data_IF_031098895376
#
_entry.id   IF_031098895376
#
_cell.length_a   1.000
_cell.length_b   1.000
_cell.length_c   1.000
_cell.angle_alpha   90.00
_cell.angle_beta   90.00
_cell.angle_gamma   90.00
#
_symmetry.space_group_name_H-M   'P 1'
#
loop_
_entity.id
_entity.type
_entity.pdbx_description
1 polymer ?
#
# COMPACT_ATOMS: atom_id res chain seq x y z
N UNK A 1 -67.39 46.32 15.74
CA UNK A 1 -67.23 44.84 15.64
C UNK A 1 -66.17 44.64 15.16
N UNK A 2 -65.25 43.80 16.08
CA UNK A 2 -63.79 43.66 15.07
C UNK A 2 -63.82 43.02 14.19
N UNK A 3 -63.31 43.43 12.59
CA UNK A 3 -62.66 42.93 11.44
C UNK A 3 -61.29 41.92 11.91
N UNK A 4 -61.63 40.37 11.44
CA UNK A 4 -60.64 39.58 11.24
C UNK A 4 -59.39 39.90 11.64
N UNK A 5 -58.35 39.59 12.87
CA UNK A 5 -56.80 39.52 12.68
C UNK A 5 -56.26 38.57 11.91
N UNK A 6 -55.63 39.20 10.91
CA UNK A 6 -54.65 38.82 9.97
C UNK A 6 -53.64 38.31 11.51
N UNK A 7 -53.27 36.92 10.93
CA UNK A 7 -51.62 36.97 12.07
C UNK A 7 -51.47 35.73 11.31
N UNK A 8 -50.35 36.23 10.30
CA UNK A 8 -49.84 34.94 9.41
C UNK A 8 -49.51 34.22 9.75
N UNK A 9 -49.77 32.84 9.40
CA UNK A 9 -49.04 31.28 9.67
C UNK A 9 -47.60 31.47 9.10
N UNK A 10 -46.48 32.02 10.04
CA UNK A 10 -45.50 31.87 9.54
C UNK A 10 -44.83 30.37 10.34
N UNK A 11 -45.04 29.56 9.40
CA UNK A 11 -44.88 28.52 9.10
C UNK A 11 -42.61 28.84 9.22
N UNK A 12 -42.07 28.22 10.31
CA UNK A 12 -40.75 28.58 9.93
C UNK A 12 -40.23 27.22 8.87
N UNK A 13 -39.82 27.83 7.78
CA UNK A 13 -39.26 27.03 6.74
C UNK A 13 -37.88 26.79 7.33
N UNK A 14 -38.14 25.80 7.84
CA UNK A 14 -36.56 24.73 8.11
C UNK A 14 -35.43 25.04 6.92
N UNK A 15 -34.58 25.11 7.02
CA UNK A 15 -33.67 25.49 5.61
C UNK A 15 -33.32 24.11 5.33
N UNK A 16 -33.29 23.92 4.28
CA UNK A 16 -33.19 22.15 4.25
C UNK A 16 -31.32 21.47 4.61
N UNK A 17 -31.10 20.61 5.07
CA UNK A 17 -29.81 20.41 5.84
C UNK A 17 -29.36 20.04 3.84
N UNK A 18 -28.61 20.47 3.85
CA UNK A 18 -27.03 20.34 2.76
C UNK A 18 -26.50 19.43 2.93
N UNK A 19 -26.89 18.28 2.31
CA UNK A 19 -26.17 17.26 1.75
C UNK A 19 -25.67 17.05 0.40
N UNK A 20 -24.88 16.60 0.01
CA UNK A 20 -24.07 15.88 -1.09
C UNK A 20 -22.88 17.04 -1.54
N UNK A 21 -21.73 16.93 -1.10
CA UNK A 21 -20.47 17.16 -1.89
C UNK A 21 -19.12 15.96 -1.29
N UNK A 22 -19.99 14.89 -1.25
CA UNK A 22 -18.69 14.12 -0.51
C UNK A 22 -18.70 12.11 -0.77
N UNK A 23 -19.27 12.34 -1.72
CA UNK A 23 -19.38 11.00 -1.90
C UNK A 23 -19.17 10.87 -3.43
N UNK A 24 -18.26 11.69 -4.18
CA UNK A 24 -17.78 11.21 -5.62
C UNK A 24 -16.51 11.39 -5.68
N UNK A 25 -15.81 10.94 -4.92
CA UNK A 25 -14.37 11.06 -5.00
C UNK A 25 -14.00 9.75 -4.92
N UNK A 26 -14.75 8.99 -4.01
CA UNK A 26 -14.44 7.67 -3.65
C UNK A 26 -14.71 6.68 -4.47
N UNK A 27 -16.01 6.81 -5.26
CA UNK A 27 -16.36 5.60 -6.69
C UNK A 27 -15.52 5.97 -7.90
N UNK A 28 -14.48 7.28 -7.70
CA UNK A 28 -13.44 6.96 -8.86
C UNK A 28 -12.63 5.85 -8.95
N UNK A 29 -12.34 5.73 -6.95
CA UNK A 29 -11.21 4.92 -6.36
C UNK A 29 -11.93 3.13 -6.64
N UNK A 30 -12.65 3.02 -6.38
CA UNK A 30 -13.39 1.66 -6.89
C UNK A 30 -13.38 1.22 -8.39
N UNK A 31 -13.50 2.23 -9.32
CA UNK A 31 -13.52 1.24 -10.95
C UNK A 31 -11.70 1.26 -11.26
N UNK A 32 -11.16 2.02 -10.61
CA UNK A 32 -9.71 1.93 -10.52
C UNK A 32 -9.25 0.84 -10.15
N UNK A 33 -9.50 0.63 -9.06
CA UNK A 33 -8.85 -0.78 -8.46
C UNK A 33 -10.01 -2.20 -9.36
N UNK A 34 -10.94 -2.24 -9.81
CA UNK A 34 -11.50 -3.29 -10.34
C UNK A 34 -10.56 -3.73 -11.79
N UNK A 35 -10.32 -2.36 -12.77
CA UNK A 35 -10.22 -2.04 -14.06
C UNK A 35 -8.66 -2.94 -13.79
N UNK A 36 -7.88 -3.04 -13.04
CA UNK A 36 -6.66 -4.00 -12.72
C UNK A 36 -6.76 -5.05 -12.04
N UNK A 37 -8.00 -5.61 -11.01
CA UNK A 37 -8.17 -6.89 -10.33
C UNK A 37 -8.68 -7.36 -12.58
N UNK A 38 -9.26 -6.86 -12.92
CA UNK A 38 -10.15 -7.62 -14.30
C UNK A 38 -8.86 -8.28 -15.26
N UNK A 39 -7.51 -7.27 -15.05
CA UNK A 39 -6.63 -7.78 -16.29
C UNK A 39 -5.75 -9.21 -15.80
N UNK A 40 -5.91 -9.44 -14.16
CA UNK A 40 -4.81 -10.78 -14.01
C UNK A 40 -6.52 -11.89 -13.77
N UNK A 41 -7.09 -12.09 -13.52
CA UNK A 41 -8.19 -12.83 -14.27
C UNK A 41 -7.81 -13.42 -15.60
N UNK A 42 -7.92 -12.25 -16.57
CA UNK A 42 -8.04 -12.62 -18.02
C UNK A 42 -6.05 -13.18 -18.55
N UNK A 43 -5.47 -12.99 -17.86
CA UNK A 43 -4.34 -13.19 -18.30
C UNK A 43 -3.74 -15.26 -18.26
N UNK A 44 -4.83 -15.77 -17.01
CA UNK A 44 -4.36 -17.02 -16.56
C UNK A 44 -4.70 -18.13 -17.41
N UNK A 45 -5.30 -17.78 -18.81
CA UNK A 45 -6.37 -18.38 -19.44
C UNK A 45 -4.93 -18.70 -21.00
N UNK A 46 -3.98 -18.89 -21.22
CA UNK A 46 -3.29 -18.78 -21.98
C UNK A 46 -1.58 -19.31 -21.93
N UNK A 47 -1.29 -20.64 -22.27
CA UNK A 47 -0.30 -21.52 -23.09
C UNK A 47 0.65 -21.06 -22.16
N UNK A 48 1.19 -23.17 -22.08
CA UNK A 48 2.24 -23.38 -21.65
C UNK A 48 3.77 -23.11 -22.33
N UNK A 49 4.15 -22.74 -22.21
CA UNK A 49 5.90 -22.48 -22.42
C UNK A 49 6.97 -22.74 -20.97
N UNK A 50 7.64 -24.06 -21.33
CA UNK A 50 8.86 -24.85 -20.11
C UNK A 50 10.01 -23.80 -20.98
N UNK A 51 9.85 -22.47 -20.09
CA UNK A 51 11.42 -22.42 -19.53
C UNK A 51 11.63 -20.79 -19.20
N UNK A 52 11.06 -20.80 -17.59
CA UNK A 52 11.26 -19.29 -17.11
C UNK A 52 11.82 -20.46 -15.60
N UNK A 53 13.06 -19.83 -15.48
CA UNK A 53 13.28 -19.98 -13.85
C UNK A 53 12.59 -19.21 -13.09
N UNK A 54 11.59 -20.20 -12.63
CA UNK A 54 10.66 -19.72 -11.54
C UNK A 54 11.35 -18.85 -9.91
N UNK A 55 11.91 -17.91 -9.69
CA UNK A 55 12.43 -17.38 -9.38
C UNK A 55 11.77 -17.07 -7.74
N UNK A 56 10.81 -17.42 -7.69
CA UNK A 56 9.94 -17.36 -6.46
C UNK A 56 10.24 -18.80 -5.72
N UNK A 57 10.82 -18.65 -4.48
CA UNK A 57 11.02 -19.98 -3.56
C UNK A 57 9.71 -20.51 -4.04
N UNK A 58 9.00 -21.86 -3.66
CA UNK A 58 7.85 -22.49 -3.46
C UNK A 58 7.58 -22.23 -1.95
N UNK A 59 5.71 -22.09 -1.65
CA UNK A 59 5.35 -22.09 -0.49
C UNK A 59 5.80 -23.09 0.11
N UNK A 60 6.01 -23.06 1.17
CA UNK A 60 6.43 -23.88 2.27
C UNK A 60 6.50 -23.76 3.65
N UNK A 61 6.44 -24.47 5.23
CA UNK A 61 6.18 -23.93 6.14
C UNK A 61 4.70 -23.26 6.57
N UNK A 62 5.21 -23.12 7.63
CA UNK A 62 4.09 -21.85 8.21
C UNK A 62 4.01 -20.52 7.93
N UNK A 63 2.79 -19.67 8.55
CA UNK A 63 2.92 -18.08 8.44
C UNK A 63 4.10 -17.46 9.61
N UNK A 64 4.37 -18.38 10.64
CA UNK A 64 5.14 -18.56 11.61
C UNK A 64 6.80 -18.64 11.42
N UNK A 65 6.66 -19.51 9.89
CA UNK A 65 8.15 -19.55 9.45
C UNK A 65 8.68 -18.39 8.68
N UNK A 66 7.49 -18.30 7.60
CA UNK A 66 7.41 -16.76 7.16
C UNK A 66 7.96 -15.76 7.69
N UNK A 67 7.34 -15.59 8.66
CA UNK A 67 7.32 -14.21 9.57
C UNK A 67 8.71 -14.34 9.93
N UNK A 68 9.44 -15.61 10.70
CA UNK A 68 10.65 -15.35 10.98
C UNK A 68 11.52 -14.84 9.87
N UNK A 69 11.64 -15.87 8.82
CA UNK A 69 12.04 -15.06 7.50
C UNK A 69 12.14 -13.79 7.21
N UNK A 70 11.14 -12.97 7.07
CA UNK A 70 10.89 -11.58 6.67
C UNK A 70 11.53 -10.91 8.30
N UNK A 71 11.64 -11.51 9.05
CA UNK A 71 12.45 -10.72 10.22
C UNK A 71 13.47 -10.66 10.04
N UNK A 72 14.26 -11.68 10.19
CA UNK A 72 15.88 -11.84 9.41
C UNK A 72 15.80 -10.55 8.08
N UNK A 73 15.18 -10.30 7.30
CA UNK A 73 15.12 -9.45 6.08
C UNK A 73 15.31 -8.29 6.60
N UNK A 74 14.78 -7.92 7.45
CA UNK A 74 13.94 -6.57 7.89
C UNK A 74 15.41 -5.84 8.72
N UNK A 75 15.81 -7.29 9.28
CA UNK A 75 16.98 -6.67 9.93
C UNK A 75 18.57 -6.75 9.18
N UNK A 76 18.32 -7.73 8.12
CA UNK A 76 19.40 -7.09 6.94
C UNK A 76 19.39 -6.18 6.48
N UNK A 77 17.99 -5.85 5.53
CA UNK A 77 17.88 -4.30 4.71
C UNK A 77 18.28 -3.14 6.01
N UNK A 78 17.47 -3.37 7.02
CA UNK A 78 18.02 -2.06 8.04
C UNK A 78 20.03 -2.42 8.03
N UNK A 79 20.51 -2.97 8.25
CA UNK A 79 21.91 -3.01 8.53
C UNK A 79 22.78 -2.50 6.90
N UNK A 80 22.30 -2.55 5.48
CA UNK A 80 22.54 -2.44 4.19
C UNK A 80 21.95 -1.72 4.01
N UNK A 81 20.99 -1.12 4.06
CA UNK A 81 20.31 0.33 4.15
C UNK A 81 19.83 1.38 4.68
N UNK A 82 21.19 1.95 5.98
CA UNK A 82 20.89 3.20 6.75
C UNK A 82 19.70 4.19 6.44
N UNK A 83 19.22 3.84 5.24
CA UNK A 83 18.11 4.84 5.50
C UNK A 83 16.99 4.60 5.53
N UNK A 84 16.61 3.00 5.61
CA UNK A 84 15.70 2.51 6.04
C UNK A 84 15.54 2.20 7.70
N UNK A 85 16.67 2.46 8.20
CA UNK A 85 16.91 2.66 9.45
C UNK A 85 16.49 3.69 10.73
N UNK A 86 16.51 4.62 9.63
CA UNK A 86 16.64 6.12 9.73
C UNK A 86 14.68 6.46 9.86
N UNK A 87 14.20 7.10 10.57
CA UNK A 87 12.92 7.19 11.51
C UNK A 87 11.99 7.47 9.75
N UNK A 88 10.90 7.79 9.90
CA UNK A 88 9.89 7.90 8.35
C UNK A 88 10.04 8.89 7.73
N UNK A 89 10.17 10.09 8.67
CA UNK A 89 10.57 11.26 8.19
C UNK A 89 11.48 11.58 7.25
N UNK A 90 12.75 11.40 7.44
CA UNK A 90 13.50 11.15 6.17
C UNK A 90 13.46 10.36 5.11
N UNK A 91 11.90 10.00 4.91
CA UNK A 91 12.10 8.93 3.59
C UNK A 91 10.53 10.37 2.76
N UNK A 92 10.83 11.22 3.74
CA UNK A 92 9.76 12.93 2.98
C UNK A 92 11.00 13.97 2.54
N UNK A 93 12.26 13.89 2.37
CA UNK A 93 13.14 14.84 1.82
C UNK A 93 13.43 14.11 0.92
N UNK A 94 12.97 15.09 -0.38
CA UNK A 94 13.66 14.94 -1.48
C UNK A 94 14.94 14.39 -2.01
N UNK A 95 15.90 14.67 -1.41
CA UNK A 95 17.17 14.87 -1.73
C UNK A 95 17.11 13.02 -1.03
N UNK A 96 16.65 12.40 -0.24
CA UNK A 96 16.72 11.15 -0.42
C UNK A 96 16.01 10.02 -0.82
N UNK A 97 15.27 10.35 -2.01
CA UNK A 97 14.74 9.63 -2.60
C UNK A 97 15.28 8.63 -3.51
N UNK A 98 16.79 8.28 -3.93
CA UNK A 98 16.99 7.31 -4.73
C UNK A 98 17.91 6.04 -3.31
N UNK A 99 17.75 6.84 -2.42
CA UNK A 99 18.37 6.29 -1.06
C UNK A 99 16.77 5.29 -0.97
N UNK A 100 15.64 6.26 -0.29
CA UNK A 100 14.78 5.57 -0.04
C UNK A 100 14.34 4.75 -1.17
N UNK A 101 14.30 4.75 -1.97
CA UNK A 101 13.91 3.66 -3.37
C UNK A 101 14.72 2.73 -3.47
N UNK A 102 16.30 2.43 -3.31
CA UNK A 102 16.99 1.38 -3.11
C UNK A 102 16.51 0.50 -1.94
N UNK A 103 16.43 1.23 -1.14
CA UNK A 103 15.95 0.41 0.29
C UNK A 103 14.60 -0.17 0.01
N UNK A 104 13.67 0.39 0.10
CA UNK A 104 12.34 0.25 -0.18
C UNK A 104 12.34 -1.53 -1.32
N UNK A 105 12.97 -1.24 -2.60
CA UNK A 105 13.12 -2.67 -3.21
C UNK A 105 13.99 -3.49 -2.95
N UNK A 106 15.45 -3.33 -2.19
CA UNK A 106 15.80 -3.96 -1.13
C UNK A 106 15.20 -5.17 -0.29
N UNK A 107 14.37 -3.64 0.53
CA UNK A 107 12.69 -5.17 1.46
C UNK A 107 11.95 -5.65 0.67
N UNK A 108 11.49 -5.30 -0.71
CA UNK A 108 10.62 -5.60 -1.48
C UNK A 108 11.31 -7.24 -1.68
N UNK A 109 12.13 -6.61 -2.50
CA UNK A 109 13.18 -8.24 -2.91
C UNK A 109 13.45 -9.03 -1.60
N UNK A 110 13.76 -9.06 -0.57
CA UNK A 110 13.84 -9.25 0.61
C UNK A 110 13.29 -10.25 1.03
N UNK A 111 11.71 -9.71 0.74
CA UNK A 111 10.41 -10.31 1.43
C UNK A 111 10.06 -11.67 0.35
N UNK A 112 10.66 -11.35 -0.79
CA UNK A 112 9.93 -12.09 -2.13
C UNK A 112 11.00 -13.49 -2.19
N UNK A 113 12.21 -13.35 -1.69
CA UNK A 113 13.12 -14.33 -1.45
C UNK A 113 12.68 -15.04 -0.29
N UNK A 114 11.85 -14.88 1.05
CA UNK A 114 10.98 -15.77 1.52
C UNK A 114 10.14 -16.57 1.54
N UNK A 115 10.41 -18.00 1.51
CA UNK A 115 8.87 -18.72 0.95
C UNK A 115 7.86 -18.18 1.89
N UNK A 116 6.36 -18.18 0.76
CA UNK A 116 5.17 -18.62 1.65
C UNK A 116 4.47 -19.34 2.28
N UNK A 117 4.05 -19.09 3.07
CA UNK A 117 3.09 -20.29 4.12
C UNK A 117 2.32 -21.17 3.25
N UNK A 118 2.60 -22.57 3.06
CA UNK A 118 1.88 -23.47 2.16
C UNK A 118 0.67 -23.72 2.91
N UNK A 119 -0.09 -22.88 3.65
CA UNK A 119 -1.16 -22.88 3.84
C UNK A 119 -2.42 -21.64 3.16
N UNK A 120 -3.36 -22.20 2.18
CA UNK A 120 -4.41 -21.32 1.48
C UNK A 120 -4.32 -19.82 2.03
N UNK A 121 -4.93 -20.13 3.47
CA UNK A 121 -5.55 -19.20 4.19
C UNK A 121 -4.53 -18.18 4.73
N UNK A 122 -3.22 -18.76 5.43
CA UNK A 122 -2.14 -18.20 5.36
C UNK A 122 -1.02 -17.46 4.32
N UNK A 123 -1.06 -17.99 3.53
CA UNK A 123 -0.11 -17.55 1.78
C UNK A 123 -1.24 -16.49 1.74
N UNK A 124 -3.03 -16.70 1.55
CA UNK A 124 -3.46 -14.99 0.70
C UNK A 124 -3.34 -14.08 1.78
N UNK A 125 -2.62 -14.35 3.20
CA UNK A 125 -2.53 -13.09 4.18
C UNK A 125 -1.22 -12.59 3.86
N UNK A 126 -0.15 -13.50 3.67
CA UNK A 126 1.25 -12.79 3.61
C UNK A 126 1.30 -12.16 2.18
N UNK A 127 0.66 -12.67 1.45
CA UNK A 127 0.79 -12.26 -0.09
C UNK A 127 -0.04 -10.63 -0.45
N UNK A 128 -1.09 -10.59 0.77
CA UNK A 128 -1.48 -9.47 0.46
C UNK A 128 -0.51 -8.21 0.78
N UNK A 129 0.06 -8.50 1.72
CA UNK A 129 1.33 -7.29 1.99
C UNK A 129 2.44 -7.18 1.20
N UNK A 130 2.53 -8.52 0.85
CA UNK A 130 3.38 -8.58 -0.32
C UNK A 130 3.11 -7.58 -1.41
N UNK A 131 1.99 -7.54 -1.86
CA UNK A 131 1.33 -6.22 -3.19
C UNK A 131 1.50 -5.11 -2.51
N UNK A 132 1.18 -4.96 -1.08
CA UNK A 132 1.53 -3.65 -0.70
C UNK A 132 2.99 -3.06 -1.00
N UNK A 133 3.95 -3.78 -0.64
CA UNK A 133 5.00 -3.60 -0.51
C UNK A 133 5.92 -3.68 -2.36
N UNK A 134 5.04 -4.44 -3.31
CA UNK A 134 4.98 -4.42 -4.60
C UNK A 134 4.99 -2.52 -5.03
N UNK A 135 3.53 -2.22 -4.50
CA UNK A 135 3.02 -0.95 -4.34
C UNK A 135 3.86 0.27 -4.09
N UNK A 136 4.45 -0.12 -3.41
CA UNK A 136 5.82 0.99 -2.18
C UNK A 136 6.90 0.96 -3.15
N UNK A 137 7.23 -0.15 -3.75
CA UNK A 137 8.48 0.28 -4.60
C UNK A 137 8.30 0.70 -5.88
N UNK A 138 7.13 0.16 -6.41
CA UNK A 138 6.57 1.10 -7.90
C UNK A 138 6.35 2.75 -7.56
N UNK A 139 5.43 3.04 -6.75
CA UNK A 139 5.84 4.51 -6.17
C UNK A 139 7.23 5.06 -6.33
N UNK A 140 7.91 4.47 -5.44
CA UNK A 140 9.43 5.27 -5.66
C UNK A 140 9.95 5.02 -6.69
N UNK A 141 9.88 4.14 -7.33
CA UNK A 141 10.69 3.90 -9.06
C UNK A 141 10.16 4.46 -9.68
N UNK A 142 8.39 5.23 -9.64
CA UNK A 142 8.07 6.10 -10.55
C UNK A 142 8.25 7.69 -10.07
N UNK A 143 8.75 7.77 -9.22
CA UNK A 143 9.10 9.17 -8.45
C UNK A 143 10.71 9.31 -9.50
N UNK A 144 11.59 8.58 -9.18
CA UNK A 144 13.49 8.45 -9.45
C UNK A 144 13.25 8.38 -10.85
N UNK A 145 12.11 7.47 -10.98
CA UNK A 145 12.34 7.35 -12.84
C UNK A 145 11.72 8.44 -13.73
N UNK A 146 10.87 9.20 -13.24
CA UNK A 146 10.50 10.39 -13.73
C UNK A 146 11.01 12.09 -14.24
N UNK A 147 11.41 12.22 -15.15
CA UNK A 147 11.84 13.62 -15.43
C UNK A 147 10.91 14.60 -14.88
N UNK A 148 10.38 14.39 -14.74
CA UNK A 148 8.91 15.85 -14.26
C UNK A 148 9.28 15.89 -12.71
N UNK A 149 8.84 17.13 -12.81
CA UNK A 149 9.50 17.52 -10.75
C UNK A 149 8.72 16.90 -9.96
N UNK A 150 9.18 16.42 -9.57
CA UNK A 150 8.51 15.62 -8.14
C UNK A 150 7.88 16.64 -6.94
N UNK A 151 6.54 15.77 -6.50
CA UNK A 151 5.85 16.51 -5.53
C UNK A 151 5.70 16.18 -4.70
N UNK A 152 5.66 16.77 -3.31
CA UNK A 152 5.36 16.69 -1.96
C UNK A 152 4.35 15.48 -1.68
N UNK A 153 3.28 15.54 -2.45
CA UNK A 153 2.38 14.75 -1.73
C UNK A 153 2.22 13.28 -2.28
N UNK A 154 3.06 13.35 -3.61
CA UNK A 154 4.08 11.91 -4.62
C UNK A 154 4.75 11.50 -3.05
N UNK A 155 5.54 12.20 -2.75
CA UNK A 155 6.33 11.71 -1.84
C UNK A 155 6.11 11.28 -0.52
N UNK A 156 4.60 11.84 -0.03
CA UNK A 156 4.08 11.29 1.02
C UNK A 156 3.73 10.10 0.97
N UNK A 157 2.71 9.66 -0.44
CA UNK A 157 2.13 8.82 -0.48
C UNK A 157 3.23 7.60 -1.10
N UNK A 158 3.67 7.68 -1.53
CA UNK A 158 5.03 6.50 -1.45
C UNK A 158 5.97 6.42 0.22
N UNK A 159 6.03 7.04 0.86
CA UNK A 159 6.20 7.12 2.06
C UNK A 159 5.29 5.77 2.65
N UNK A 160 3.70 6.55 2.96
CA UNK A 160 2.66 6.13 3.12
C UNK A 160 2.19 4.61 2.80
N UNK A 161 2.85 4.06 1.70
CA UNK A 161 2.28 2.96 1.16
C UNK A 161 4.03 2.17 2.08
N UNK A 162 4.93 2.66 2.14
CA UNK A 162 6.34 1.80 3.00
C UNK A 162 5.98 1.77 4.42
N UNK A 163 5.13 2.40 5.30
CA UNK A 163 4.73 2.34 5.85
C UNK A 163 3.49 1.43 6.37
N UNK A 164 2.45 1.46 5.55
CA UNK A 164 1.70 0.44 5.79
C UNK A 164 2.25 -1.21 5.11
N UNK A 165 2.76 -1.01 4.06
CA UNK A 165 3.85 -2.10 4.26
C UNK A 165 4.53 -3.13 5.58
N UNK A 166 5.11 -2.23 5.99
CA UNK A 166 5.63 -2.52 7.43
C UNK A 166 4.86 -2.94 8.29
N UNK A 167 4.00 -1.93 8.55
CA UNK A 167 2.84 -2.29 9.49
C UNK A 167 1.83 -3.46 9.46
N UNK A 168 1.62 -4.10 8.10
CA UNK A 168 1.48 -5.13 7.33
C UNK A 168 1.98 -6.41 7.52
N UNK A 169 3.25 -6.23 7.74
CA UNK A 169 4.06 -7.41 7.83
C UNK A 169 3.95 -7.72 9.49
N UNK A 170 3.88 -6.56 10.59
CA UNK A 170 3.98 -6.58 11.49
C UNK A 170 2.64 -7.33 12.48
N UNK A 171 1.70 -6.38 11.46
CA UNK A 171 0.51 -7.32 12.15
C UNK A 171 0.35 -8.70 11.74
N UNK A 172 1.80 -9.28 10.54
CA UNK A 172 1.20 -10.61 10.80
C UNK A 172 2.89 -10.98 11.78
N UNK A 173 2.98 -10.51 12.41
CA UNK A 173 4.04 -11.56 13.39
C UNK A 173 5.38 -11.14 13.06
N UNK A 174 5.69 -10.07 11.62
CA UNK A 174 7.22 -10.13 11.90
C UNK A 174 7.90 -8.82 12.93
N UNK A 175 8.95 -8.88 12.71
CA UNK A 175 9.25 -7.66 13.73
C UNK A 175 10.32 -6.97 13.11
N UNK A 176 9.60 -6.16 12.12
CA UNK A 176 10.49 -4.85 11.70
C UNK A 176 11.18 -3.75 12.19
N UNK A 177 11.34 -3.59 13.80
CA UNK A 177 11.27 -2.44 14.22
C UNK A 177 13.08 -1.99 14.04
N UNK A 178 14.17 -2.56 13.43
CA UNK A 178 14.82 -2.25 12.76
C UNK A 178 14.71 -1.26 11.53
N UNK A 179 13.48 -1.33 11.11
CA UNK A 179 13.62 -0.21 10.21
C UNK A 179 12.28 0.96 11.01
N UNK A 180 12.63 1.91 10.46
CA UNK A 180 12.36 3.39 11.07
C UNK A 180 11.07 3.75 10.49
#
# INVERSE_FOLDING_TARGET
MKLLEDVSSAVTHRPPPRRTKLTLGVAAVFLLVAAVVGIVLVASSGGSDDTAADSDPRPSGTLADWATGVTDACTTVAAEQPIMAQGPEVRLDVANLPAVEAGTRALVGAVHDVPLPAEEAEQTQANAVVVTGDQAAQAWTALTGSTAETTPEQVTQAAELTAGFVAGLTQLGVNCTPIG
#
